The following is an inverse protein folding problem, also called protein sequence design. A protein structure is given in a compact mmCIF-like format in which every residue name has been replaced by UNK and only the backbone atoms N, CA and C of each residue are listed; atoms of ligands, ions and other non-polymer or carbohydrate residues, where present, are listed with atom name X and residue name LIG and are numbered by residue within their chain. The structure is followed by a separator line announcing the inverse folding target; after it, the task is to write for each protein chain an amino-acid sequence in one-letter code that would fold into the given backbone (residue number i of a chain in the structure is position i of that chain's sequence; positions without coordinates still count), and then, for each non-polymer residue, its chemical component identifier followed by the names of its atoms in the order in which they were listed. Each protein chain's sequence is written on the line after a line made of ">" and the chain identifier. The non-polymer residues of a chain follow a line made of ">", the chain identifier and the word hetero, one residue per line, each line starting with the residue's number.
data_IF_974393504810
#
_entry.id   IF_974393504810
#
_cell.length_a   1.000
_cell.length_b   1.000
_cell.length_c   1.000
_cell.angle_alpha   90.00
_cell.angle_beta   90.00
_cell.angle_gamma   90.00
#
_symmetry.space_group_name_H-M   'P 1'
#
loop_
_entity.id
_entity.type
_entity.pdbx_description
1 polymer ?
#
# COMPACT_ATOMS: atom_id res chain seq x y z
N UNK A 1 3.43 -3.46 -34.67
CA UNK A 1 3.30 -3.41 -32.94
C UNK A 1 2.25 -2.69 -31.71
N UNK A 2 0.90 -2.83 -32.88
CA UNK A 2 -0.12 -2.01 -32.29
C UNK A 2 -0.52 -3.02 -31.28
N UNK A 3 -0.46 -4.42 -31.42
CA UNK A 3 -1.43 -5.59 -31.04
C UNK A 3 -0.39 -5.77 -29.74
N UNK A 4 0.66 -5.50 -29.33
CA UNK A 4 1.45 -5.82 -28.29
C UNK A 4 0.90 -4.86 -27.11
N UNK A 5 0.94 -3.38 -27.16
CA UNK A 5 -0.06 -2.87 -26.64
C UNK A 5 -1.35 -3.02 -26.10
N UNK A 6 -2.24 -3.33 -27.45
CA UNK A 6 -3.29 -3.81 -26.84
C UNK A 6 -3.60 -4.77 -25.67
N UNK A 7 -2.10 -5.55 -26.01
CA UNK A 7 -2.40 -6.80 -24.46
C UNK A 7 -2.05 -6.29 -23.54
N UNK A 8 -0.91 -5.69 -23.52
CA UNK A 8 -0.41 -5.08 -22.77
C UNK A 8 -1.58 -3.59 -21.74
N UNK A 9 -2.45 -3.56 -22.14
CA UNK A 9 -3.20 -2.33 -21.77
C UNK A 9 -4.65 -3.32 -21.91
N UNK A 10 -5.29 -3.96 -22.08
CA UNK A 10 -6.48 -4.61 -21.92
C UNK A 10 -6.75 -5.57 -20.53
N UNK A 11 -5.41 -6.66 -20.40
CA UNK A 11 -5.10 -7.75 -19.86
C UNK A 11 -5.17 -7.27 -18.85
N UNK A 12 -3.94 -6.26 -18.09
CA UNK A 12 -4.00 -5.66 -16.85
C UNK A 12 -5.00 -4.91 -16.68
N UNK A 13 -5.71 -4.25 -17.47
CA UNK A 13 -6.92 -3.56 -16.60
C UNK A 13 -7.75 -4.02 -16.48
N UNK A 14 -8.22 -5.01 -17.52
CA UNK A 14 -9.74 -6.08 -16.74
C UNK A 14 -8.99 -7.25 -15.70
N UNK A 15 -7.46 -7.46 -15.44
CA UNK A 15 -7.33 -8.17 -14.18
C UNK A 15 -7.44 -7.10 -13.01
N UNK A 16 -6.94 -5.77 -12.86
CA UNK A 16 -7.45 -4.83 -12.12
C UNK A 16 -8.55 -4.47 -11.60
N UNK A 17 -9.86 -4.73 -12.78
CA UNK A 17 -11.26 -4.41 -12.83
C UNK A 17 -11.88 -5.47 -11.92
N UNK A 18 -11.39 -6.49 -12.13
CA UNK A 18 -11.18 -7.92 -11.71
C UNK A 18 -11.26 -7.73 -9.99
N UNK A 19 -9.97 -7.41 -9.93
CA UNK A 19 -9.69 -7.16 -8.44
C UNK A 19 -10.05 -6.24 -7.37
N UNK A 20 -10.07 -4.94 -8.47
CA UNK A 20 -11.12 -3.88 -7.60
C UNK A 20 -12.66 -4.43 -7.67
N UNK A 21 -12.91 -4.85 -8.48
CA UNK A 21 -14.59 -5.72 -8.34
C UNK A 21 -14.98 -6.51 -7.22
N UNK A 22 -13.58 -7.39 -6.96
CA UNK A 22 -13.38 -8.39 -5.59
C UNK A 22 -13.43 -7.41 -4.32
N UNK A 23 -12.40 -6.68 -4.58
CA UNK A 23 -12.05 -5.79 -3.11
C UNK A 23 -13.29 -4.87 -2.50
N UNK A 24 -13.86 -4.42 -4.04
CA UNK A 24 -14.95 -3.17 -3.53
C UNK A 24 -16.13 -4.59 -2.69
N UNK A 25 -16.79 -5.70 -3.17
CA UNK A 25 -18.03 -6.68 -2.60
C UNK A 25 -17.31 -7.06 -1.49
N UNK A 26 -16.15 -7.40 -1.26
CA UNK A 26 -15.27 -7.94 0.24
C UNK A 26 -15.68 -6.67 1.21
N UNK A 27 -14.99 -5.28 0.69
CA UNK A 27 -15.21 -4.50 1.90
C UNK A 27 -16.78 -3.74 2.38
N UNK A 28 -17.73 -4.07 0.84
CA UNK A 28 -19.02 -3.96 1.38
C UNK A 28 -19.86 -4.92 1.83
N UNK A 29 -19.06 -6.41 2.33
CA UNK A 29 -19.95 -7.45 3.00
C UNK A 29 -19.77 -6.52 4.42
N UNK A 30 -18.00 -6.64 4.70
CA UNK A 30 -17.44 -6.31 5.67
C UNK A 30 -18.32 -5.15 6.35
N UNK A 31 -18.19 -3.77 5.65
CA UNK A 31 -18.48 -2.39 6.52
C UNK A 31 -20.35 -2.90 6.43
N UNK A 32 -20.74 -3.43 6.09
CA UNK A 32 -22.20 -3.70 6.17
C UNK A 32 -22.72 -4.46 7.51
N UNK A 33 -21.56 -5.40 8.25
CA UNK A 33 -21.88 -5.32 9.66
C UNK A 33 -21.27 -4.16 10.24
N UNK A 34 -20.63 -3.32 10.21
CA UNK A 34 -19.30 -2.24 10.86
C UNK A 34 -19.32 -1.51 11.11
N UNK A 35 -20.14 -0.02 10.75
CA UNK A 35 -20.58 1.17 10.35
C UNK A 35 -19.62 2.15 11.29
N UNK A 36 -19.11 1.81 12.47
CA UNK A 36 -18.47 2.29 13.25
C UNK A 36 -16.63 2.03 13.23
N UNK A 37 -16.76 0.69 12.83
CA UNK A 37 -14.95 0.26 12.43
C UNK A 37 -14.51 1.14 11.14
N UNK A 38 -15.51 0.76 10.24
CA UNK A 38 -15.29 1.36 8.86
C UNK A 38 -15.35 3.37 8.23
N UNK A 39 -15.67 4.02 9.36
CA UNK A 39 -15.02 5.40 9.13
C UNK A 39 -13.59 5.66 9.67
N UNK A 40 -12.85 5.06 10.41
CA UNK A 40 -11.13 5.13 10.68
C UNK A 40 -10.88 4.70 9.15
N UNK A 41 -11.31 3.11 8.78
CA UNK A 41 -10.80 2.68 7.88
C UNK A 41 -10.93 2.99 6.68
N UNK A 42 -12.25 3.63 5.80
CA UNK A 42 -12.54 4.02 4.97
C UNK A 42 -11.28 5.69 5.15
N UNK A 43 -10.87 6.40 5.77
CA UNK A 43 -10.27 7.40 5.84
C UNK A 43 -8.46 6.58 5.66
N UNK A 44 -8.45 5.82 6.03
CA UNK A 44 -6.97 5.07 5.68
C UNK A 44 -6.63 4.57 4.41
N UNK A 45 -7.87 4.25 3.25
CA UNK A 45 -8.48 4.06 2.17
C UNK A 45 -7.97 5.52 0.97
N UNK A 46 -8.54 6.06 1.99
CA UNK A 46 -8.81 7.70 0.90
C UNK A 46 -6.84 7.80 0.86
N UNK A 47 -6.08 7.56 1.53
CA UNK A 47 -4.73 7.96 1.50
C UNK A 47 -3.93 7.16 0.22
N UNK A 48 -3.03 7.46 -0.18
CA UNK A 48 -1.87 6.79 -1.23
C UNK A 48 -1.73 5.48 -0.47
N UNK A 49 -1.35 4.42 -1.01
CA UNK A 49 -0.77 3.18 -0.14
C UNK A 49 -2.03 2.76 0.69
N UNK A 50 -3.14 3.29 0.82
CA UNK A 50 -4.04 2.88 2.01
C UNK A 50 -4.59 1.66 1.96
N UNK A 51 -4.76 0.85 1.11
CA UNK A 51 -5.17 -0.44 0.33
C UNK A 51 -4.10 -1.53 1.50
N UNK A 52 -2.37 -0.79 0.50
CA UNK A 52 -1.73 -1.80 1.33
C UNK A 52 -1.39 -1.84 2.55
N UNK A 53 -1.05 -1.04 3.45
CA UNK A 53 -1.68 -0.58 4.90
C UNK A 53 -2.94 -1.55 5.96
N UNK A 54 -4.07 -1.17 5.47
CA UNK A 54 -5.11 -2.33 5.54
C UNK A 54 -4.66 -4.17 5.06
N UNK A 55 -4.12 -4.43 3.83
CA UNK A 55 -3.51 -5.34 3.91
C UNK A 55 -2.31 -6.21 4.79
N UNK A 56 -1.57 -4.84 4.97
CA UNK A 56 -0.56 -5.54 5.77
C UNK A 56 -0.83 -5.60 7.63
N UNK A 57 -1.31 -4.93 8.02
CA UNK A 57 -2.26 -5.06 9.15
C UNK A 57 -2.99 -6.06 9.21
N UNK A 58 -4.31 -6.84 8.32
CA UNK A 58 -4.87 -7.88 8.08
C UNK A 58 -4.02 -8.99 8.61
N UNK A 59 -2.94 -8.89 7.78
CA UNK A 59 -2.73 -10.26 7.71
C UNK A 59 -1.00 -10.33 8.85
N UNK A 60 -0.56 -9.41 8.80
CA UNK A 60 0.70 -9.27 9.86
C UNK A 60 0.40 -9.17 10.98
N UNK A 61 -0.73 -8.52 11.56
CA UNK A 61 -0.90 -8.52 13.15
C UNK A 61 -1.62 -9.61 13.57
N UNK A 62 -2.32 -10.67 12.96
CA UNK A 62 -2.61 -12.05 13.08
C UNK A 62 -1.34 -12.45 13.25
N UNK A 63 -0.71 -12.37 11.84
CA UNK A 63 0.77 -13.09 12.38
C UNK A 63 1.24 -13.19 13.77
N UNK A 64 1.57 -12.12 14.04
CA UNK A 64 2.10 -11.59 15.64
C UNK A 64 1.58 -12.23 16.45
N UNK A 65 0.09 -12.15 16.45
CA UNK A 65 -0.78 -12.79 17.13
C UNK A 65 -0.54 -14.34 17.88
N UNK A 66 -0.50 -15.09 16.77
CA UNK A 66 -0.53 -16.51 16.48
C UNK A 66 0.99 -16.85 17.13
N UNK A 67 1.84 -16.13 16.29
CA UNK A 67 3.15 -16.24 16.85
C UNK A 67 3.84 -16.07 18.47
N UNK A 68 3.03 -14.83 18.95
CA UNK A 68 2.98 -14.27 20.56
C UNK A 68 2.09 -15.48 21.67
N UNK A 69 1.42 -16.27 20.93
CA UNK A 69 0.84 -17.36 21.71
C UNK A 69 1.72 -18.27 21.73
N UNK A 70 1.78 -18.81 20.46
CA UNK A 70 3.15 -19.88 19.98
C UNK A 70 4.67 -19.45 21.22
N UNK A 71 5.14 -18.60 21.63
CA UNK A 71 6.16 -18.11 22.44
C UNK A 71 5.67 -18.16 23.76
N UNK A 72 3.92 -18.46 24.05
CA UNK A 72 3.46 -18.85 25.47
C UNK A 72 3.24 -20.01 25.50
N UNK A 73 3.01 -20.83 24.47
CA UNK A 73 2.84 -22.45 24.24
C UNK A 73 3.96 -22.98 25.10
N UNK A 74 3.67 -23.97 26.16
CA UNK A 74 4.69 -24.92 26.69
C UNK A 74 5.08 -26.08 25.92
N UNK A 75 4.22 -26.32 24.81
CA UNK A 75 4.70 -27.60 24.34
C UNK A 75 5.57 -27.59 23.06
N UNK A 76 5.11 -26.05 22.88
CA UNK A 76 6.36 -25.39 22.00
C UNK A 76 8.01 -24.84 22.34
N UNK A 77 7.44 -24.51 23.47
CA UNK A 77 8.45 -24.34 24.69
C UNK A 77 9.77 -25.78 24.84
N UNK A 78 8.77 -26.75 25.19
CA UNK A 78 9.24 -28.28 25.73
C UNK A 78 9.68 -29.29 24.14
N UNK A 79 9.94 -28.35 23.21
CA UNK A 79 10.62 -28.70 21.83
C UNK A 79 11.55 -28.27 22.10
N UNK A 80 12.83 -29.51 22.14
CA UNK A 80 14.26 -29.14 21.89
C UNK A 80 14.56 -29.52 20.60
N UNK A 81 14.16 -30.02 19.71
CA UNK A 81 14.73 -30.37 18.19
C UNK A 81 15.02 -29.50 17.72
N UNK A 82 13.83 -28.50 17.42
CA UNK A 82 14.04 -27.28 16.63
C UNK A 82 13.95 -25.30 17.57
N UNK A 83 14.51 -24.77 16.75
CA UNK A 83 14.10 -23.25 17.28
C UNK A 83 12.67 -21.91 17.34
N UNK A 84 12.22 -23.64 17.45
CA UNK A 84 10.45 -22.85 17.65
C UNK A 84 10.04 -21.73 17.90
N UNK A 85 10.43 -21.60 19.42
CA UNK A 85 10.38 -20.52 20.38
C UNK A 85 11.15 -19.08 19.53
N UNK A 86 12.16 -19.36 18.94
CA UNK A 86 13.37 -18.11 18.73
C UNK A 86 12.01 -17.73 17.55
N UNK A 87 11.87 -18.62 16.27
CA UNK A 87 11.09 -18.85 14.88
C UNK A 87 10.07 -17.77 15.56
N UNK A 88 8.91 -18.23 16.72
CA UNK A 88 8.15 -17.81 16.99
C UNK A 88 8.17 -16.40 17.56
N UNK A 89 9.15 -15.92 18.13
CA UNK A 89 9.64 -14.41 19.14
C UNK A 89 10.29 -13.83 17.52
N UNK A 90 10.93 -14.25 16.81
CA UNK A 90 11.37 -13.46 15.09
C UNK A 90 10.10 -13.39 13.92
N UNK A 91 9.10 -13.84 14.05
CA UNK A 91 7.74 -13.55 13.42
C UNK A 91 6.94 -12.49 14.03
N UNK A 92 6.55 -12.35 15.78
CA UNK A 92 5.98 -11.32 16.31
C UNK A 92 7.33 -9.77 16.33
N UNK A 93 8.47 -10.38 16.00
CA UNK A 93 8.87 -9.02 15.72
C UNK A 93 8.67 -8.41 13.97
N UNK A 94 8.59 -9.49 13.34
CA UNK A 94 8.33 -9.30 11.85
C UNK A 94 7.12 -9.05 11.59
N UNK A 95 6.26 -9.81 12.25
CA UNK A 95 5.06 -9.07 11.71
C UNK A 95 4.83 -7.38 12.78
N UNK A 96 5.12 -7.00 13.52
CA UNK A 96 5.28 -5.56 14.23
C UNK A 96 5.82 -4.35 12.80
N UNK A 97 7.26 -4.79 12.18
CA UNK A 97 8.26 -4.10 11.58
C UNK A 97 7.36 -4.41 10.26
N UNK A 98 6.53 -4.82 9.81
CA UNK A 98 5.84 -4.77 8.69
C UNK A 98 4.76 -3.74 8.74
N UNK A 99 4.26 -3.72 9.94
CA UNK A 99 3.14 -2.96 9.96
C UNK A 99 3.81 -1.42 10.40
N UNK A 100 4.56 -1.57 11.26
CA UNK A 100 5.25 -0.07 11.13
C UNK A 100 5.96 0.35 9.91
N UNK A 101 6.35 -0.57 9.26
CA UNK A 101 6.98 -0.15 7.79
C UNK A 101 6.30 0.51 6.69
N UNK A 102 4.67 0.02 6.93
CA UNK A 102 3.52 0.38 5.96
C UNK A 102 2.67 1.14 6.09
N UNK A 103 3.09 2.00 7.91
CA UNK A 103 2.41 3.34 8.03
C UNK A 103 3.86 4.36 7.70
N UNK A 104 4.56 4.04 7.77
CA UNK A 104 6.25 4.61 7.85
C UNK A 104 5.77 5.13 6.13
N UNK A 105 5.80 4.16 5.56
CA UNK A 105 5.66 4.35 3.62
C UNK A 105 4.83 5.58 3.42
N UNK A 106 3.13 5.23 4.10
CA UNK A 106 2.12 5.49 3.93
C UNK A 106 2.27 7.42 4.57
N UNK A 107 2.84 7.40 5.24
CA UNK A 107 3.30 8.86 6.24
C UNK A 107 4.26 9.67 5.02
N UNK A 108 5.39 8.63 4.55
CA UNK A 108 6.29 9.41 3.89
C UNK A 108 6.02 9.73 2.60
N UNK A 109 5.35 9.29 1.54
CA UNK A 109 4.51 9.53 0.63
C UNK A 109 3.30 10.48 0.94
N UNK A 110 2.26 10.87 1.81
CA UNK A 110 1.79 12.12 2.10
C UNK A 110 2.55 13.18 2.62
N UNK A 111 3.54 13.00 3.24
CA UNK A 111 4.41 14.06 3.93
C UNK A 111 5.11 14.46 2.35
N UNK A 112 5.77 13.99 1.82
CA UNK A 112 6.52 14.17 0.50
C UNK A 112 5.61 15.14 -0.76
N UNK A 113 4.43 14.28 -0.87
CA UNK A 113 3.59 15.05 -1.46
C UNK A 113 3.30 16.73 -1.82
N UNK A 114 2.70 16.09 -0.29
CA UNK A 114 2.51 17.71 0.65
C UNK A 114 3.70 18.61 0.25
N UNK A 115 5.03 18.69 0.92
CA UNK A 115 6.22 19.68 0.80
C UNK A 115 6.42 20.65 -0.48
N UNK A 116 5.83 19.41 -1.92
CA UNK A 116 5.72 20.23 -3.05
C UNK A 116 5.06 20.92 -3.26
N UNK A 117 3.65 20.60 -2.74
CA UNK A 117 3.05 21.67 -3.36
C UNK A 117 2.79 23.07 -2.72
N UNK A 118 3.92 23.40 -1.51
CA UNK A 118 3.87 24.57 -1.25
C UNK A 118 5.31 24.74 -1.84
N UNK A 119 6.30 24.28 -2.65
CA UNK A 119 7.40 24.92 -3.09
C UNK A 119 7.27 25.92 -4.52
N UNK A 120 5.88 24.79 -5.05
CA UNK A 120 5.46 25.22 -6.06
C UNK A 120 4.51 26.47 -6.07
N UNK A 121 3.74 26.77 -5.01
CA UNK A 121 3.56 28.10 -4.95
C UNK A 121 4.46 28.91 -4.45
N UNK A 122 5.21 28.92 -3.87
CA UNK A 122 6.41 29.81 -3.50
C UNK A 122 6.75 30.67 -4.84
N UNK A 123 7.10 29.35 -5.48
CA UNK A 123 8.07 29.92 -6.91
C UNK A 123 7.35 31.21 -7.84
N UNK A 124 5.51 30.62 -7.83
CA UNK A 124 4.56 31.45 -8.41
C UNK A 124 4.35 33.23 -8.10
N UNK A 125 5.49 33.58 -6.60
CA UNK A 125 4.64 34.75 -6.48
C UNK A 125 5.75 35.58 -6.20
N UNK A 126 6.59 35.41 -6.99
CA UNK A 126 8.02 36.26 -6.95
C UNK A 126 7.99 36.75 -8.08
N UNK A 127 7.18 36.96 -9.61
CA UNK A 127 7.08 37.02 -10.93
C UNK A 127 5.91 37.94 -10.90
N UNK A 128 6.19 39.21 -10.51
CA UNK A 128 5.54 40.62 -10.89
C UNK A 128 3.95 40.98 -10.45
N UNK A 129 4.22 42.39 -10.15
CA UNK A 129 2.63 42.39 -9.94
C UNK A 129 2.14 43.07 -11.26
N UNK A 130 0.84 42.16 -11.97
CA UNK A 130 0.05 42.62 -13.09
C UNK A 130 -0.70 41.44 -13.12
N UNK A 131 -1.94 41.96 -13.12
CA UNK A 131 -3.54 41.30 -13.69
C UNK A 131 -4.18 40.23 -13.06
N UNK A 132 -5.19 41.02 -12.48
CA UNK A 132 -6.26 40.16 -11.63
C UNK A 132 -7.29 38.84 -11.92
N UNK A 133 -6.12 37.70 -12.73
CA UNK A 133 -6.56 36.79 -13.15
C UNK A 133 -5.82 35.68 -12.73
N UNK A 134 -7.09 34.59 -11.07
CA UNK A 134 -6.59 33.77 -10.61
C UNK A 134 -6.36 32.99 -11.61
N UNK A 135 -4.91 32.12 -11.93
CA UNK A 135 -4.79 31.53 -13.16
C UNK A 135 -5.41 29.93 -12.51
N UNK A 136 -6.05 29.60 -13.13
CA UNK A 136 -6.41 28.05 -12.14
C UNK A 136 -5.33 27.47 -11.49
N UNK A 137 -5.07 26.85 -10.71
CA UNK A 137 -4.22 25.90 -9.99
C UNK A 137 -4.50 24.72 -10.58
N UNK A 138 -3.15 24.38 -11.60
CA UNK A 138 -2.86 23.15 -12.09
C UNK A 138 -2.99 22.29 -11.28
N UNK A 139 -3.82 21.32 -11.36
CA UNK A 139 -3.17 19.77 -10.27
C UNK A 139 -2.41 18.68 -11.22
N UNK A 140 -1.01 18.45 -10.18
CA UNK A 140 0.20 17.66 -10.56
C UNK A 140 -0.34 16.91 -11.66
N UNK A 141 0.16 16.55 -12.40
CA UNK A 141 -0.34 15.04 -13.56
C UNK A 141 -0.03 13.56 -12.70
N UNK A 142 -0.33 13.02 -12.87
CA UNK A 142 -0.52 11.61 -12.62
C UNK A 142 1.02 11.05 -12.65
N UNK A 143 1.33 11.50 -13.73
CA UNK A 143 3.27 11.22 -13.66
C UNK A 143 4.24 11.96 -12.85
N UNK A 144 3.78 12.82 -12.62
CA UNK A 144 4.72 13.89 -11.86
C UNK A 144 4.45 13.18 -11.11
N UNK A 145 3.50 12.95 -10.07
CA UNK A 145 2.95 12.13 -8.89
C UNK A 145 3.72 11.25 -8.82
N UNK A 146 3.90 10.47 -9.67
CA UNK A 146 4.53 8.68 -9.99
C UNK A 146 6.27 9.38 -10.02
N UNK A 147 6.52 10.22 -10.44
CA UNK A 147 8.20 10.48 -10.59
C UNK A 147 8.59 10.78 -9.35
N UNK A 148 7.63 11.13 -8.61
CA UNK A 148 7.94 12.04 -7.27
C UNK A 148 8.45 11.15 -6.07
N UNK A 149 6.79 10.33 -6.19
CA UNK A 149 7.07 8.86 -5.52
C UNK A 149 7.82 8.01 -5.41
N UNK A 150 8.78 7.67 -6.46
CA UNK A 150 9.54 6.89 -6.98
C UNK A 150 10.89 7.34 -6.44
N UNK A 151 10.99 8.76 -6.69
CA UNK A 151 12.19 9.16 -6.02
C UNK A 151 12.06 9.50 -4.74
N UNK A 152 10.85 9.65 -3.95
CA UNK A 152 10.97 9.47 -2.84
C UNK A 152 11.48 7.81 -2.26
N UNK A 153 11.09 6.94 -2.75
CA UNK A 153 11.19 5.92 -2.69
C UNK A 153 12.51 5.43 -2.63
N UNK A 154 13.23 5.72 -4.01
CA UNK A 154 14.90 4.95 -4.31
C UNK A 154 15.74 5.53 -3.36
N UNK A 155 15.71 6.84 -2.89
CA UNK A 155 16.44 7.55 -2.02
C UNK A 155 16.29 7.29 -0.52
N UNK A 156 15.26 6.55 -0.15
CA UNK A 156 14.21 6.75 1.32
C UNK A 156 15.59 5.21 1.90
N UNK A 157 16.35 5.61 2.60
CA UNK A 157 17.58 4.42 3.31
C UNK A 157 16.34 3.09 3.68
N UNK A 158 15.56 3.58 4.69
CA UNK A 158 14.40 2.85 5.27
C UNK A 158 13.98 2.04 4.44
N UNK A 159 13.09 2.13 3.20
CA UNK A 159 13.00 1.49 1.99
C UNK A 159 13.73 0.57 1.47
N UNK A 160 14.84 1.20 1.87
CA UNK A 160 16.52 0.25 1.22
C UNK A 160 16.65 -0.89 2.07
N UNK A 161 16.74 -0.83 3.10
CA UNK A 161 17.17 -1.83 4.35
C UNK A 161 15.38 -2.59 4.69
N UNK A 162 14.62 -1.59 4.65
CA UNK A 162 13.22 -3.29 4.58
C UNK A 162 13.29 -4.11 3.40
N UNK A 163 13.44 -3.85 2.37
CA UNK A 163 13.78 -4.90 0.87
C UNK A 163 14.41 -6.35 1.88
N UNK A 164 15.58 -5.95 1.82
CA UNK A 164 16.37 -6.81 2.46
C UNK A 164 15.71 -7.55 4.10
N UNK A 165 15.04 -7.15 5.07
CA UNK A 165 14.56 -7.51 5.87
C UNK A 165 13.16 -8.12 5.22
N UNK A 166 12.34 -7.62 4.05
CA UNK A 166 11.67 -8.38 3.58
C UNK A 166 11.60 -9.72 3.17
N UNK A 167 12.81 -9.37 1.93
CA UNK A 167 13.20 -10.89 1.30
C UNK A 167 13.74 -12.22 2.49
N UNK A 168 14.57 -11.67 3.47
CA UNK A 168 14.92 -12.68 4.92
C UNK A 168 13.79 -13.12 5.35
N UNK A 169 12.62 -12.00 5.79
CA UNK A 169 11.52 -12.74 6.24
C UNK A 169 10.56 -13.77 5.46
N UNK A 170 10.31 -13.36 4.50
CA UNK A 170 10.43 -14.54 3.61
C UNK A 170 10.89 -16.20 3.70
N UNK A 171 12.07 -16.10 3.19
CA UNK A 171 13.19 -17.43 3.43
C UNK A 171 12.87 -17.89 4.87
N UNK A 172 12.86 -16.70 5.81
CA UNK A 172 13.21 -17.52 7.22
C UNK A 172 11.72 -17.93 7.61
N UNK A 173 10.60 -17.75 6.84
CA UNK A 173 8.84 -18.20 6.83
C UNK A 173 8.89 -19.44 6.49
N UNK A 174 9.47 -19.36 5.45
CA UNK A 174 9.78 -20.69 4.33
C UNK A 174 10.65 -22.09 5.17
N UNK A 175 11.49 -21.53 5.93
CA UNK A 175 12.84 -22.57 6.42
C UNK A 175 11.50 -23.04 8.35
N UNK A 176 11.07 -21.84 8.54
CA UNK A 176 10.18 -22.21 10.01
C UNK A 176 8.95 -23.01 9.72
N UNK A 177 8.43 -23.07 8.37
CA UNK A 177 7.17 -23.88 8.22
C UNK A 177 8.04 -25.45 8.25
N UNK A 178 8.93 -26.07 7.92
CA UNK A 178 9.96 -27.09 8.32
C UNK A 178 10.20 -27.48 10.29
N UNK A 179 10.94 -26.50 10.49
CA UNK A 179 11.11 -26.78 11.78
C UNK A 179 9.26 -26.84 12.64
N UNK A 180 8.18 -25.80 11.93
CA UNK A 180 7.23 -26.47 12.77
C UNK A 180 6.70 -27.58 12.69
N UNK A 181 6.48 -28.29 11.40
CA UNK A 181 6.14 -29.83 11.13
C UNK A 181 6.99 -30.63 11.91
N UNK A 182 8.07 -30.43 12.68
CA UNK A 182 8.84 -31.33 13.16
C UNK A 182 8.16 -31.63 14.62
N UNK A 183 7.58 -30.70 15.52
CA UNK A 183 6.66 -30.58 16.87
C UNK A 183 6.07 -30.66 16.93
N UNK A 184 4.76 -31.51 17.54
CA UNK A 184 3.94 -32.09 17.77
C UNK A 184 3.19 -31.52 18.81
N UNK A 185 2.11 -30.57 18.83
CA UNK A 185 1.59 -29.85 19.70
C UNK A 185 0.47 -28.48 19.40
N UNK A 186 1.02 -27.94 18.50
CA UNK A 186 0.73 -26.56 18.37
C UNK A 186 0.24 -25.89 16.99
N UNK A 187 -0.50 -25.60 16.09
CA UNK A 187 -0.94 -24.83 15.00
C UNK A 187 -0.40 -24.02 14.80
N UNK A 188 0.00 -23.01 15.94
CA UNK A 188 0.02 -21.95 15.90
C UNK A 188 1.87 -21.05 15.35
N UNK A 189 2.41 -21.29 15.37
CA UNK A 189 4.22 -21.07 14.58
C UNK A 189 3.33 -21.46 13.00
N UNK A 190 2.56 -22.15 12.77
CA UNK A 190 2.49 -22.75 11.25
C UNK A 190 1.64 -22.02 10.75
N UNK A 191 0.53 -21.19 11.62
CA UNK A 191 -0.95 -20.16 10.95
C UNK A 191 0.33 -19.35 10.96
N UNK A 192 1.06 -18.75 12.12
CA UNK A 192 1.68 -17.35 11.60
C UNK A 192 2.87 -17.31 10.14
N UNK A 193 3.17 -18.18 10.27
CA UNK A 193 4.52 -18.69 8.94
C UNK A 193 3.36 -18.57 7.44
N UNK A 194 1.77 -18.72 7.76
CA UNK A 194 0.94 -18.96 6.38
C UNK A 194 0.88 -17.64 6.23
N UNK A 195 0.33 -16.59 7.27
CA UNK A 195 0.26 -15.53 7.50
C UNK A 195 0.94 -14.49 6.60
N UNK A 196 2.52 -14.78 7.36
CA UNK A 196 3.42 -13.63 7.03
C UNK A 196 3.59 -14.02 5.12
N UNK A 197 3.96 -15.47 4.98
CA UNK A 197 3.84 -15.91 3.34
C UNK A 197 3.15 -15.22 2.41
N UNK A 198 1.34 -15.45 2.99
CA UNK A 198 0.44 -14.89 2.28
C UNK A 198 0.55 -13.17 2.19
N UNK A 199 0.70 -12.75 3.12
CA UNK A 199 1.25 -11.13 3.31
C UNK A 199 2.40 -11.02 2.35
N UNK A 200 3.54 -11.60 1.90
CA UNK A 200 4.50 -11.46 1.54
C UNK A 200 3.89 -11.95 -0.18
N UNK A 201 3.28 -12.73 -0.74
CA UNK A 201 2.98 -12.64 -1.62
C UNK A 201 2.16 -11.81 -2.35
N UNK A 202 0.90 -11.32 -1.39
CA UNK A 202 0.28 -10.33 -1.80
C UNK A 202 0.59 -9.05 -2.13
N UNK A 203 1.65 -8.52 -1.00
CA UNK A 203 2.55 -6.90 -1.17
C UNK A 203 3.20 -7.42 -2.94
N UNK A 204 3.96 -8.46 -2.69
CA UNK A 204 4.81 -7.80 -4.21
C UNK A 204 3.43 -8.19 -5.66
N UNK A 205 2.23 -8.88 -5.32
CA UNK A 205 1.09 -8.74 -6.21
C UNK A 205 0.89 -7.34 -6.34
N UNK A 206 0.61 -7.10 -5.20
CA UNK A 206 -0.29 -5.16 -4.85
C UNK A 206 1.44 -4.48 -5.36
N UNK A 207 2.25 -4.46 -5.41
CA UNK A 207 3.58 -3.74 -5.94
C UNK A 207 3.43 -3.56 -7.28
N UNK A 208 2.76 -4.94 -7.68
CA UNK A 208 3.32 -5.14 -9.15
C UNK A 208 1.83 -4.17 -9.67
N UNK A 209 0.79 -4.97 -9.22
CA UNK A 209 -0.56 -4.07 -9.92
C UNK A 209 -0.60 -2.62 -9.73
N UNK A 210 0.09 -2.18 -8.77
CA UNK A 210 0.24 -0.72 -8.61
C UNK A 210 0.86 -0.08 -9.52
N UNK A 211 2.41 -0.56 -9.88
CA UNK A 211 3.23 0.27 -10.85
C UNK A 211 2.34 0.04 -12.31
N UNK A 212 1.95 -0.90 -12.49
CA UNK A 212 1.17 -1.24 -14.05
C UNK A 212 -0.16 -0.08 -14.32
N UNK A 213 -0.87 -0.28 -13.06
CA UNK A 213 -2.02 1.14 -12.95
C UNK A 213 -1.50 2.10 -13.22
N UNK A 214 -0.21 2.65 -12.68
CA UNK A 214 0.56 4.22 -12.95
C UNK A 214 1.31 4.02 -14.49
N UNK A 215 1.72 2.85 -14.73
CA UNK A 215 2.29 2.62 -16.33
C UNK A 215 0.94 3.11 -17.29
N UNK A 216 -0.36 1.86 -17.02
CA UNK A 216 -1.21 2.47 -17.96
C UNK A 216 -1.71 3.97 -18.24
N UNK A 217 -1.81 4.17 -16.60
CA UNK A 217 -2.65 6.04 -16.63
C UNK A 217 -1.49 7.09 -17.40
N UNK A 218 -0.29 6.68 -17.87
CA UNK A 218 0.65 7.37 -18.67
C UNK A 218 0.50 7.22 -20.13
N UNK A 219 0.13 6.17 -20.25
CA UNK A 219 -0.19 5.52 -22.03
C UNK A 219 -1.38 5.96 -22.14
N UNK A 220 -2.65 5.28 -21.46
CA UNK A 220 -3.90 6.08 -21.69
C UNK A 220 -4.27 7.50 -21.95
N UNK A 221 -3.51 8.25 -21.37
CA UNK A 221 -3.49 9.41 -20.88
C UNK A 221 -3.28 10.34 -22.21
N UNK A 222 -2.71 9.84 -23.10
CA UNK A 222 -2.41 10.62 -24.41
C UNK A 222 -2.55 9.50 -25.21
N UNK A 223 -3.15 8.58 -25.74
CA UNK A 223 -3.87 8.16 -26.21
C UNK A 223 -5.33 8.46 -27.17
N UNK A 224 -6.23 8.65 -25.73
CA UNK A 224 -7.59 9.08 -25.80
C UNK A 224 -7.81 10.39 -26.26
N UNK A 225 -6.28 11.26 -26.18
CA UNK A 225 -6.24 12.68 -27.44
C UNK A 225 -7.24 13.54 -26.84
N UNK A 226 -8.04 13.30 -25.87
CA UNK A 226 -8.67 14.57 -25.13
C UNK A 226 -8.11 15.83 -25.16
N UNK A 227 -8.07 16.55 -26.52
CA UNK A 227 -7.67 17.75 -26.00
C UNK A 227 -8.17 18.64 -25.03
N UNK A 228 -7.79 19.03 -24.14
CA UNK A 228 -7.70 19.37 -22.58
C UNK A 228 -9.14 20.13 -22.84
N UNK A 229 -10.21 19.38 -22.31
CA UNK A 229 -11.61 19.88 -22.93
C UNK A 229 -11.82 20.82 -21.76
N UNK A 230 -12.20 21.94 -21.97
CA UNK A 230 -12.14 23.34 -20.77
C UNK A 230 -13.19 22.68 -19.85
N UNK A 231 -12.53 22.03 -18.64
CA UNK A 231 -13.48 21.51 -17.37
C UNK A 231 -14.40 22.71 -17.59
N UNK A 232 -15.54 22.33 -17.98
CA UNK A 232 -16.81 23.75 -17.21
C UNK A 232 -16.48 23.89 -16.08
N UNK A 233 -16.29 24.82 -14.93
CA UNK A 233 -15.79 24.94 -13.84
C UNK A 233 -16.88 23.82 -12.24
N UNK A 234 -16.92 22.38 -12.94
CA UNK A 234 -17.27 21.42 -12.49
C UNK A 234 -17.05 20.85 -11.36
N UNK A 235 -16.79 21.40 -10.39
CA UNK A 235 -17.58 20.91 -8.65
C UNK A 235 -16.43 19.69 -8.91
N UNK A 236 -15.48 19.46 -8.54
CA UNK A 236 -14.44 18.84 -8.03
C UNK A 236 -14.90 17.94 -6.83
N UNK A 237 -15.39 16.57 -6.92
CA UNK A 237 -15.97 16.56 -5.85
C UNK A 237 -15.64 14.86 -5.83
N UNK A 238 -15.35 14.00 -7.24
CA UNK A 238 -15.11 13.17 -7.27
C UNK A 238 -13.29 12.40 -6.93
N UNK A 239 -12.67 12.51 -8.04
CA UNK A 239 -11.42 12.31 -8.73
C UNK A 239 -10.02 12.37 -7.48
N UNK A 240 -9.95 13.66 -6.84
CA UNK A 240 -9.10 14.33 -6.21
C UNK A 240 -9.53 13.58 -4.79
N UNK A 241 -10.60 12.84 -4.19
CA UNK A 241 -10.66 12.41 -3.51
C UNK A 241 -9.64 11.09 -3.41
N UNK A 242 -9.53 10.40 -4.38
CA UNK A 242 -8.59 8.63 -4.46
C UNK A 242 -7.19 9.45 -4.09
N UNK A 243 -6.80 10.79 -4.59
CA UNK A 243 -4.84 10.79 -4.58
C UNK A 243 -4.75 11.74 -3.12
N UNK A 244 -5.77 13.06 -2.99
CA UNK A 244 -6.05 13.23 -1.97
C UNK A 244 -7.09 13.33 -1.02
N UNK A 245 -6.48 12.77 -0.29
CA UNK A 245 -8.00 12.97 1.24
C UNK A 245 -8.60 14.07 1.81
N UNK A 246 -9.53 13.94 2.19
CA UNK A 246 -10.07 15.53 2.03
C UNK A 246 -9.74 16.26 2.93
N UNK A 247 -9.39 17.53 2.65
CA UNK A 247 -8.66 18.32 3.78
C UNK A 247 -10.07 18.91 4.46
N UNK A 248 -9.44 19.03 5.46
CA UNK A 248 -10.39 19.90 6.41
C UNK A 248 -10.91 20.92 6.72
N UNK A 249 -12.29 21.31 6.21
CA UNK A 249 -12.85 22.48 5.76
C UNK A 249 -12.55 23.10 7.08
N UNK A 250 -11.87 24.02 6.72
CA UNK A 250 -11.67 25.33 8.37
C UNK A 250 -13.08 25.73 8.86
N UNK A 251 -12.97 25.35 10.22
CA UNK A 251 -14.05 25.97 11.27
C UNK A 251 -13.86 27.19 11.55
#
# INVERSE_FOLDING_TARGET
>A
MIYVFDVCCKYPCKACDGACNGCSKCMQEVCGGCSQLCEPCTKVLDRPLGGYVVMTGALTLPAALFAGIGVADRDIRACSDSPLTAFCGANVLLGLLHTGFALYLQHRLVTGLQSQTLVGQQSATLTGPSATGAAPQQMPTSKELMQRAGHLLLYDIGFCLYVFAFIGAFVFNCAGMSWASQCQGSAMPSMSAVFMLLFAFLAVNFGVLWYCAMACDSMCGRLLGTAPRAQPAQRNRGLARVIFGKTPMAA
#
